data_IF_136360188186
#
_entry.id   IF_136360188186
#
_cell.length_a   1.000
_cell.length_b   1.000
_cell.length_c   1.000
_cell.angle_alpha   90.00
_cell.angle_beta   90.00
_cell.angle_gamma   90.00
#
_symmetry.space_group_name_H-M   'P 1'
#
loop_
_entity.id
_entity.type
_entity.pdbx_description
1 polymer ?
#
# COMPACT_ATOMS: atom_id res chain seq x y z
N UNK A 1 -14.42 -23.92 -32.51
CA UNK A 1 -12.86 -24.21 -32.12
C UNK A 1 -12.39 -23.24 -31.27
N UNK A 2 -12.82 -22.23 -31.08
CA UNK A 2 -12.81 -20.77 -29.79
C UNK A 2 -13.14 -21.55 -28.49
N UNK A 3 -13.88 -21.52 -28.61
CA UNK A 3 -14.54 -22.68 -26.61
C UNK A 3 -13.57 -23.51 -26.20
N UNK A 4 -12.92 -24.33 -27.14
CA UNK A 4 -11.61 -25.68 -26.77
C UNK A 4 -10.36 -24.64 -26.33
N UNK A 5 -10.42 -23.70 -27.25
CA UNK A 5 -8.94 -22.61 -26.99
C UNK A 5 -9.07 -21.92 -25.56
N UNK A 6 -9.95 -21.48 -25.56
CA UNK A 6 -9.89 -20.38 -24.19
C UNK A 6 -9.93 -21.59 -23.11
N UNK A 7 -10.90 -22.56 -22.86
CA UNK A 7 -10.68 -23.42 -22.15
C UNK A 7 -9.44 -24.37 -21.70
N UNK A 8 -8.37 -24.43 -22.68
CA UNK A 8 -6.95 -25.14 -22.29
C UNK A 8 -6.41 -24.01 -21.96
N UNK A 9 -6.71 -22.76 -22.56
CA UNK A 9 -5.80 -21.36 -21.96
C UNK A 9 -5.99 -21.39 -20.69
N UNK A 10 -7.78 -21.15 -19.89
CA UNK A 10 -7.71 -21.38 -18.43
C UNK A 10 -6.95 -22.62 -17.80
N UNK A 11 -6.86 -23.35 -18.14
CA UNK A 11 -6.48 -24.76 -17.63
C UNK A 11 -4.84 -24.20 -17.27
N UNK A 12 -4.12 -23.86 -18.17
CA UNK A 12 -2.84 -23.71 -17.60
C UNK A 12 -2.98 -22.28 -17.24
N UNK A 13 -3.88 -21.58 -17.37
CA UNK A 13 -3.36 -20.24 -16.84
C UNK A 13 -3.52 -20.53 -14.88
N UNK A 14 -4.33 -21.25 -14.66
CA UNK A 14 -5.00 -22.11 -13.19
C UNK A 14 -3.53 -22.81 -12.66
N UNK A 15 -3.17 -23.65 -13.93
CA UNK A 15 -1.88 -24.80 -13.40
C UNK A 15 -0.48 -24.02 -13.12
N UNK A 16 -0.14 -22.45 -13.96
CA UNK A 16 0.48 -21.64 -13.52
C UNK A 16 0.28 -20.72 -12.28
N UNK A 17 -0.76 -20.92 -11.78
CA UNK A 17 -1.22 -19.83 -10.94
C UNK A 17 -1.00 -20.50 -9.64
N UNK A 18 -1.41 -22.05 -9.34
CA UNK A 18 -1.37 -23.08 -8.58
C UNK A 18 0.38 -23.13 -8.40
N UNK A 19 1.30 -23.13 -9.49
CA UNK A 19 2.94 -23.84 -9.40
C UNK A 19 2.89 -22.40 -8.59
N UNK A 20 2.71 -21.33 -8.96
CA UNK A 20 3.07 -19.73 -8.69
C UNK A 20 2.59 -18.99 -7.60
N UNK A 21 2.07 -20.07 -6.74
CA UNK A 21 1.14 -19.70 -5.87
C UNK A 21 2.06 -18.42 -4.79
N UNK A 22 3.01 -18.67 -3.87
CA UNK A 22 3.90 -17.77 -3.73
C UNK A 22 3.84 -16.27 -4.42
N UNK A 23 4.07 -16.29 -5.76
CA UNK A 23 4.47 -15.30 -6.65
C UNK A 23 2.97 -14.27 -6.42
N UNK A 24 1.67 -15.31 -7.07
CA UNK A 24 0.50 -14.99 -6.99
C UNK A 24 0.14 -13.86 -5.21
N UNK A 25 0.77 -14.75 -4.11
CA UNK A 25 0.07 -14.20 -3.11
C UNK A 25 0.47 -12.90 -2.85
N UNK A 26 2.11 -13.17 -3.11
CA UNK A 26 2.91 -11.65 -2.80
C UNK A 26 2.65 -10.54 -3.52
N UNK A 27 2.36 -11.05 -4.89
CA UNK A 27 2.04 -9.86 -5.34
C UNK A 27 0.47 -9.04 -5.28
N UNK A 28 -0.86 -10.03 -4.69
CA UNK A 28 -2.01 -9.82 -3.92
C UNK A 28 -1.91 -8.57 -2.85
N UNK A 29 -0.67 -9.64 -1.83
CA UNK A 29 -0.48 -8.35 -0.70
C UNK A 29 0.41 -7.01 -1.03
N UNK A 30 1.04 -7.04 -1.88
CA UNK A 30 1.52 -6.16 -2.11
C UNK A 30 0.54 -5.17 -2.46
N UNK A 31 0.13 -5.53 -4.21
CA UNK A 31 -1.08 -4.68 -4.63
C UNK A 31 -2.11 -4.21 -3.59
N UNK A 32 -2.67 -5.23 -2.49
CA UNK A 32 -3.80 -4.94 -1.38
C UNK A 32 -3.51 -3.78 -0.24
N UNK A 33 -1.88 -3.92 0.16
CA UNK A 33 -1.43 -2.97 0.73
C UNK A 33 -1.27 -1.43 -0.11
N UNK A 34 -0.67 -1.90 -1.44
CA UNK A 34 -0.21 -0.56 -1.55
C UNK A 34 -1.80 0.67 -2.30
N UNK A 35 -2.71 -0.25 -2.40
CA UNK A 35 -4.56 0.30 -2.71
C UNK A 35 -4.82 0.47 -1.62
N UNK A 36 -4.26 0.13 0.18
CA UNK A 36 -5.02 0.87 0.82
C UNK A 36 -4.53 1.58 1.44
N UNK A 37 -3.06 2.10 1.62
CA UNK A 37 -2.49 3.13 1.63
C UNK A 37 -3.45 4.56 0.82
N UNK A 38 -3.82 4.00 -0.54
CA UNK A 38 -4.43 5.07 -1.21
C UNK A 38 -5.40 5.78 -0.89
N UNK A 39 -5.92 4.94 -0.54
CA UNK A 39 -7.49 4.69 -0.11
C UNK A 39 -7.41 5.39 0.69
N UNK A 40 -6.99 5.13 2.49
CA UNK A 40 -6.98 5.73 3.51
C UNK A 40 -6.14 6.65 3.93
N UNK A 41 -5.42 7.44 2.90
CA UNK A 41 -4.16 8.31 3.44
C UNK A 41 -4.77 9.54 4.05
N UNK A 42 -4.89 10.48 4.87
CA UNK A 42 -5.42 11.17 4.92
C UNK A 42 -4.57 12.70 5.10
N UNK A 43 -4.61 13.96 5.27
CA UNK A 43 -3.50 14.91 5.67
C UNK A 43 -3.00 15.11 6.90
N UNK A 44 -1.77 15.28 7.17
CA UNK A 44 -1.75 15.08 8.86
C UNK A 44 -2.17 16.44 9.38
N UNK A 45 -2.01 17.13 9.23
CA UNK A 45 -3.10 18.59 9.50
C UNK A 45 -4.44 17.97 9.83
N UNK A 46 -5.30 17.30 9.28
CA UNK A 46 -6.63 17.03 9.88
C UNK A 46 -6.46 15.98 11.05
N UNK A 47 -5.77 15.02 10.75
CA UNK A 47 -5.39 14.24 11.52
C UNK A 47 -4.59 14.98 12.93
N UNK A 48 -3.88 16.03 12.95
CA UNK A 48 -3.83 16.52 13.90
C UNK A 48 -5.04 17.59 15.22
N UNK A 49 -5.76 18.12 13.82
CA UNK A 49 -6.73 18.48 14.31
C UNK A 49 -8.43 17.72 14.94
N UNK A 50 -8.17 16.50 14.61
CA UNK A 50 -8.79 15.28 15.48
C UNK A 50 -9.05 15.26 16.91
N UNK A 51 -9.89 15.45 17.63
CA UNK A 51 -10.13 15.09 18.81
C UNK A 51 -9.86 13.93 19.13
N UNK A 52 -10.24 13.36 18.13
CA UNK A 52 -10.47 11.61 19.02
C UNK A 52 -8.53 10.81 18.81
N UNK A 53 -8.29 11.21 17.93
CA UNK A 53 -7.05 10.77 17.76
C UNK A 53 -6.21 11.35 18.83
N UNK A 54 -5.38 10.10 19.77
CA UNK A 54 -4.38 10.43 20.84
C UNK A 54 -3.36 10.87 20.68
N UNK A 55 -3.32 12.04 21.76
CA UNK A 55 -1.73 13.02 21.57
C UNK A 55 -0.86 12.58 21.52
N UNK A 56 -0.39 11.42 21.86
CA UNK A 56 0.94 10.32 21.71
C UNK A 56 1.47 10.02 20.44
N UNK A 57 -0.07 9.94 19.53
CA UNK A 57 -0.18 9.73 17.98
C UNK A 57 0.58 11.40 17.64
N UNK A 58 -0.52 12.44 17.92
CA UNK A 58 0.13 13.77 17.72
C UNK A 58 1.23 13.92 17.45
N UNK A 59 1.86 13.55 18.68
CA UNK A 59 3.29 13.93 18.97
C UNK A 59 4.16 13.43 18.38
N UNK A 60 4.06 12.36 17.49
CA UNK A 60 5.08 11.51 16.54
C UNK A 60 4.63 12.15 15.57
N UNK A 61 3.55 12.89 15.24
CA UNK A 61 3.53 13.35 13.82
C UNK A 61 3.95 14.49 13.27
N UNK A 62 3.68 15.18 14.88
CA UNK A 62 4.90 16.43 15.37
C UNK A 62 6.32 16.44 14.80
N UNK A 63 7.13 15.03 16.04
CA UNK A 63 8.59 14.82 15.39
C UNK A 63 8.77 14.83 13.89
N UNK A 64 8.10 14.13 13.32
CA UNK A 64 8.29 13.26 11.64
C UNK A 64 7.88 15.00 11.07
N UNK A 65 7.45 15.33 11.33
CA UNK A 65 7.09 17.03 10.52
C UNK A 65 9.12 17.63 10.89
N UNK A 66 8.99 17.91 11.72
CA UNK A 66 10.13 18.55 12.02
C UNK A 66 11.45 17.76 11.51
N UNK A 67 11.48 16.80 11.63
CA UNK A 67 12.79 15.72 10.65
C UNK A 67 12.44 16.15 9.26
N UNK A 68 11.00 15.69 8.54
CA UNK A 68 11.13 16.54 7.31
C UNK A 68 11.56 17.61 6.71
N UNK A 69 11.13 18.56 7.67
CA UNK A 69 11.92 19.70 6.96
C UNK A 69 13.02 20.37 7.90
N UNK A 70 13.69 19.42 8.54
CA UNK A 70 15.16 19.36 8.46
C UNK A 70 16.37 18.57 7.77
N UNK A 71 14.84 17.68 7.12
CA UNK A 71 15.36 16.69 5.92
C UNK A 71 15.93 17.91 4.60
N UNK A 72 15.05 18.24 4.31
CA UNK A 72 14.37 19.53 2.76
C UNK A 72 15.77 20.74 3.49
N UNK A 73 15.19 21.84 4.73
CA UNK A 73 16.11 22.74 5.35
C UNK A 73 17.79 22.56 5.11
N UNK A 74 18.25 21.65 5.33
CA UNK A 74 19.31 21.42 6.03
C UNK A 74 20.22 20.78 5.62
N UNK A 75 19.76 18.98 5.18
CA UNK A 75 20.36 18.52 3.82
C UNK A 75 20.21 18.09 1.99
N UNK A 76 19.17 18.84 1.99
CA UNK A 76 18.70 19.03 0.75
C UNK A 76 18.40 17.99 -0.29
N UNK A 77 17.53 16.97 1.02
CA UNK A 77 16.71 16.12 0.56
C UNK A 77 15.36 16.33 0.28
#
# INVERSE_FOLDING_TARGET
MVKKILLVLGLVLALVIVWQWRWVSYGYMQASGQLRILWQARPVTEVLADPQVPDSLKARLRLVGAIRRFAIDSLGL
#
